data_IF_964588367135
#
_entry.id   IF_964588367135
#
_cell.length_a   1.000
_cell.length_b   1.000
_cell.length_c   1.000
_cell.angle_alpha   90.00
_cell.angle_beta   90.00
_cell.angle_gamma   90.00
#
_symmetry.space_group_name_H-M   'P 1'
#
loop_
_entity.id
_entity.type
_entity.pdbx_description
1 polymer ?
#
# COMPACT_ATOMS: atom_id res chain seq x y z
N UNK A 1 -22.15 9.95 11.56
CA UNK A 1 -20.59 8.94 11.97
C UNK A 1 -20.44 9.22 12.94
N UNK A 2 -19.34 8.22 13.82
CA UNK A 2 -19.47 8.55 15.14
C UNK A 2 -18.20 9.43 15.42
N UNK A 3 -18.02 10.48 16.45
CA UNK A 3 -16.96 10.95 17.04
C UNK A 3 -15.63 10.12 17.34
N UNK A 4 -14.58 9.85 16.61
CA UNK A 4 -13.52 9.15 16.85
C UNK A 4 -12.73 9.84 18.29
N UNK A 5 -12.64 11.14 18.54
CA UNK A 5 -11.81 11.72 19.59
C UNK A 5 -12.33 11.39 20.88
N UNK A 6 -13.49 11.01 20.58
CA UNK A 6 -14.73 10.62 22.17
C UNK A 6 -14.94 9.03 22.23
N UNK A 7 -15.40 8.81 23.53
CA UNK A 7 -15.72 7.69 24.32
C UNK A 7 -17.24 6.89 23.71
N UNK A 8 -16.71 5.67 23.21
CA UNK A 8 -17.76 4.99 22.43
C UNK A 8 -17.53 3.38 23.44
N UNK A 9 -18.49 2.72 22.85
CA UNK A 9 -18.77 1.15 22.89
C UNK A 9 -18.20 0.54 21.66
N UNK A 10 -16.94 -0.40 21.72
CA UNK A 10 -16.83 -1.12 20.63
C UNK A 10 -17.03 -2.78 20.96
N UNK A 11 -17.67 -3.33 19.60
CA UNK A 11 -17.73 -5.12 20.03
C UNK A 11 -17.59 -5.13 17.85
N UNK A 12 -16.90 -6.38 17.87
CA UNK A 12 -16.78 -6.60 16.45
C UNK A 12 -17.92 -7.47 16.36
N UNK A 13 -17.96 -7.56 15.14
CA UNK A 13 -18.69 -8.87 14.48
C UNK A 13 -18.30 -9.27 13.09
N UNK A 14 -18.68 -10.72 12.91
CA UNK A 14 -17.83 -11.50 11.73
C UNK A 14 -18.81 -12.28 11.03
N UNK A 15 -19.00 -12.11 9.87
CA UNK A 15 -20.05 -12.95 8.92
C UNK A 15 -19.24 -13.54 7.77
N UNK A 16 -19.85 -14.72 7.00
CA UNK A 16 -19.57 -15.65 6.10
C UNK A 16 -20.37 -14.65 4.83
N UNK A 17 -19.61 -14.34 3.49
CA UNK A 17 -19.94 -13.88 2.33
C UNK A 17 -20.48 -14.93 1.55
N UNK A 18 -21.23 -14.63 0.91
CA UNK A 18 -21.69 -15.02 -0.14
C UNK A 18 -20.85 -15.06 -1.68
N UNK A 19 -20.20 -15.86 -2.01
CA UNK A 19 -19.70 -15.55 -2.89
C UNK A 19 -20.08 -14.99 -4.75
N UNK A 20 -21.49 -15.28 -4.42
CA UNK A 20 -22.41 -15.08 -5.71
C UNK A 20 -23.16 -14.04 -5.38
N UNK A 21 -23.43 -13.73 -4.08
CA UNK A 21 -24.24 -11.78 -4.13
C UNK A 21 -23.41 -11.32 -3.53
N UNK A 22 -22.23 -11.17 -2.60
CA UNK A 22 -20.78 -10.64 -2.43
C UNK A 22 -21.99 -9.67 -0.54
N UNK A 23 -22.88 -10.65 -0.57
CA UNK A 23 -23.68 -10.36 0.74
C UNK A 23 -23.41 -10.93 1.99
N UNK A 24 -23.61 -10.47 3.08
CA UNK A 24 -23.49 -11.06 4.48
C UNK A 24 -24.24 -12.35 4.43
N UNK A 25 -24.17 -13.74 4.44
CA UNK A 25 -24.79 -14.75 4.53
C UNK A 25 -25.14 -15.00 6.32
N UNK A 26 -23.79 -15.52 6.59
CA UNK A 26 -24.41 -16.41 8.49
C UNK A 26 -23.32 -15.46 9.49
N UNK A 27 -23.86 -15.51 10.43
CA UNK A 27 -22.81 -14.44 11.42
C UNK A 27 -21.85 -16.06 12.32
N UNK A 28 -21.32 -14.79 12.93
CA UNK A 28 -20.15 -16.14 13.41
C UNK A 28 -20.00 -15.36 14.78
N UNK A 29 -20.21 -16.77 15.78
CA UNK A 29 -20.11 -15.81 17.04
C UNK A 29 -18.85 -16.33 17.71
N UNK A 30 -18.39 -17.21 17.83
CA UNK A 30 -17.49 -17.85 18.36
C UNK A 30 -16.07 -17.32 18.27
N UNK A 31 -15.92 -16.21 18.12
CA UNK A 31 -14.11 -15.75 17.82
C UNK A 31 -13.68 -15.02 19.12
N UNK A 32 -12.33 -16.05 19.23
CA UNK A 32 -11.91 -15.21 20.67
C UNK A 32 -11.22 -14.21 20.40
N UNK A 33 -10.27 -14.00 19.16
CA UNK A 33 -9.51 -13.03 18.80
C UNK A 33 -9.39 -12.82 17.09
N UNK A 34 -8.74 -11.65 16.75
CA UNK A 34 -8.44 -11.25 14.97
C UNK A 34 -7.78 -9.85 14.91
N UNK A 35 -6.75 -10.11 14.00
CA UNK A 35 -5.90 -9.13 13.81
C UNK A 35 -6.02 -9.05 12.32
N UNK A 36 -5.84 -7.92 11.71
CA UNK A 36 -6.27 -7.04 10.09
C UNK A 36 -5.12 -6.59 9.87
N UNK A 37 -4.14 -6.94 8.92
CA UNK A 37 -3.07 -6.40 8.32
C UNK A 37 -3.42 -5.91 7.07
N UNK A 38 -3.13 -4.57 6.51
CA UNK A 38 -3.27 -3.95 5.30
C UNK A 38 -1.76 -3.45 5.36
N UNK A 39 -1.70 -3.67 3.83
CA UNK A 39 -0.29 -2.89 3.06
C UNK A 39 -0.06 -3.35 1.94
N UNK A 40 0.81 -2.06 1.55
CA UNK A 40 1.21 -1.68 0.31
C UNK A 40 1.95 -2.31 -0.80
N UNK A 41 2.82 -3.00 0.06
CA UNK A 41 3.73 -3.38 -0.45
C UNK A 41 3.71 -5.26 -0.54
N UNK A 42 2.54 -5.65 -0.10
CA UNK A 42 2.30 -6.39 -0.22
C UNK A 42 1.39 -6.60 -1.95
N UNK A 43 1.19 -7.89 -2.33
CA UNK A 43 0.29 -8.54 -4.04
C UNK A 43 -0.83 -8.41 -3.44
N UNK A 44 -1.28 -9.15 -2.36
CA UNK A 44 -2.48 -9.21 -1.75
C UNK A 44 -3.39 -8.20 -0.84
N UNK A 45 -2.31 -7.19 -0.89
CA UNK A 45 -2.53 -5.63 -0.03
C UNK A 45 -3.38 -5.82 1.44
N UNK A 46 -2.94 -7.39 2.05
CA UNK A 46 -3.09 -7.48 3.50
C UNK A 46 -3.81 -9.04 3.50
N UNK A 47 -3.74 -9.06 4.69
CA UNK A 47 -4.56 -10.38 5.24
C UNK A 47 -5.17 -10.28 6.44
N UNK A 48 -5.57 -11.23 7.51
CA UNK A 48 -6.21 -11.26 8.79
C UNK A 48 -5.46 -12.30 9.36
N UNK A 49 -6.02 -12.66 10.53
CA UNK A 49 -5.52 -13.69 11.61
C UNK A 49 -6.66 -13.93 12.12
N UNK A 50 -7.57 -14.91 12.49
CA UNK A 50 -9.01 -15.12 13.38
C UNK A 50 -8.53 -16.63 14.23
N UNK A 51 -8.93 -16.10 15.15
CA UNK A 51 -8.60 -17.08 16.41
C UNK A 51 -10.30 -17.63 16.84
N UNK A 52 -10.44 -19.04 16.37
CA UNK A 52 -11.95 -19.37 16.69
C UNK A 52 -11.84 -20.64 17.20
N UNK A 53 -13.33 -21.48 18.23
CA UNK A 53 -13.34 -22.64 18.63
C UNK A 53 -14.43 -23.17 17.73
N UNK A 54 -14.62 -22.62 16.39
CA UNK A 54 -15.43 -23.08 15.35
C UNK A 54 -14.39 -23.90 14.77
N UNK A 55 -14.69 -24.89 14.02
CA UNK A 55 -14.43 -25.36 12.97
C UNK A 55 -14.96 -24.59 11.77
N UNK A 56 -13.92 -23.82 10.34
CA UNK A 56 -14.91 -22.92 9.86
C UNK A 56 -13.77 -23.63 8.35
N UNK A 57 -14.95 -23.83 7.51
CA UNK A 57 -14.19 -24.43 5.84
C UNK A 57 -13.55 -22.81 5.11
N UNK A 58 -12.63 -23.42 4.12
CA UNK A 58 -12.51 -21.91 2.84
C UNK A 58 -14.26 -21.47 2.53
N UNK A 59 -14.29 -19.83 2.88
CA UNK A 59 -14.92 -18.92 2.68
C UNK A 59 -14.40 -17.87 2.87
N UNK A 60 -15.13 -16.65 2.49
CA UNK A 60 -15.10 -15.13 2.48
C UNK A 60 -15.26 -15.43 4.11
N UNK A 61 -14.59 -13.91 5.19
CA UNK A 61 -15.16 -13.81 5.80
C UNK A 61 -15.23 -12.23 6.35
N UNK A 62 -16.20 -11.47 6.43
CA UNK A 62 -16.09 -9.73 6.56
C UNK A 62 -16.34 -9.63 7.83
N UNK A 63 -15.31 -8.82 8.38
CA UNK A 63 -15.33 -8.35 9.64
C UNK A 63 -15.86 -7.05 9.76
N UNK A 64 -16.48 -6.52 10.62
CA UNK A 64 -16.69 -5.52 11.39
C UNK A 64 -16.69 -4.59 12.71
N UNK A 65 -16.07 -3.61 12.50
CA UNK A 65 -16.53 -2.53 13.79
C UNK A 65 -17.91 -2.31 13.92
N UNK A 66 -18.35 -2.53 15.19
CA UNK A 66 -19.82 -1.77 15.71
C UNK A 66 -19.47 -1.02 16.75
N UNK A 67 -20.07 0.57 16.57
CA UNK A 67 -19.99 1.46 17.64
C UNK A 67 -20.80 1.77 18.58
N UNK A 68 -20.88 2.08 19.24
CA UNK A 68 -22.24 2.72 20.16
C UNK A 68 -21.36 3.62 20.92
N UNK A 69 -22.12 4.96 20.19
CA UNK A 69 -22.18 6.29 20.71
C UNK A 69 -23.30 7.50 21.17
N UNK A 70 -23.75 7.79 22.19
CA UNK A 70 -24.92 8.43 22.36
C UNK A 70 -26.05 7.50 21.92
N UNK A 71 -26.14 5.95 21.92
CA UNK A 71 -27.11 5.62 21.75
C UNK A 71 -27.37 5.00 20.35
N UNK A 72 -26.57 5.87 19.89
CA UNK A 72 -26.83 5.29 18.09
C UNK A 72 -25.74 4.21 17.95
N UNK A 73 -25.95 3.09 17.78
CA UNK A 73 -25.56 1.71 17.09
C UNK A 73 -25.41 2.24 15.61
N UNK A 74 -23.90 2.25 15.16
CA UNK A 74 -23.32 2.22 13.66
C UNK A 74 -22.09 1.00 13.45
N UNK A 75 -22.45 0.66 12.04
CA UNK A 75 -21.44 -0.89 11.48
C UNK A 75 -20.50 -0.34 10.93
N UNK A 76 -19.05 -0.51 10.81
CA UNK A 76 -18.57 -0.19 9.94
C UNK A 76 -17.48 -1.15 9.39
N UNK A 77 -17.61 -1.63 8.50
CA UNK A 77 -16.53 -2.41 7.75
C UNK A 77 -15.41 -2.31 8.22
N UNK A 78 -14.34 -3.68 8.12
CA UNK A 78 -12.86 -3.30 8.83
C UNK A 78 -12.20 -4.11 7.24
N UNK A 79 -12.69 -5.20 6.90
CA UNK A 79 -12.36 -6.25 5.55
C UNK A 79 -12.87 -7.27 5.55
N UNK A 80 -12.94 -7.57 3.85
CA UNK A 80 -13.21 -9.11 3.74
C UNK A 80 -12.51 -10.21 3.44
N UNK A 81 -11.81 -11.22 3.77
CA UNK A 81 -10.91 -11.86 3.52
C UNK A 81 -11.11 -13.13 3.27
N UNK A 82 -10.36 -13.89 2.01
CA UNK A 82 -10.43 -15.78 2.46
C UNK A 82 -9.63 -16.24 3.00
N UNK A 83 -10.82 -17.67 3.69
CA UNK A 83 -10.09 -18.07 4.31
C UNK A 83 -8.95 -19.20 3.56
N UNK A 84 -7.98 -19.27 4.39
CA UNK A 84 -6.75 -20.54 3.70
C UNK A 84 -6.55 -21.44 4.52
N UNK A 85 -5.79 -21.13 5.26
CA UNK A 85 -4.85 -22.15 6.39
C UNK A 85 -5.35 -22.26 7.64
N UNK A 86 -6.60 -23.25 7.94
CA UNK A 86 -6.45 -23.69 9.15
C UNK A 86 -6.05 -24.41 9.72
N UNK A 87 -5.55 -23.74 11.17
CA UNK A 87 -4.64 -24.58 11.94
C UNK A 87 -5.27 -24.96 12.89
N UNK A 88 -5.10 -26.11 13.83
CA UNK A 88 -5.42 -25.90 15.61
C UNK A 88 -4.59 -26.30 16.45
N UNK A 89 -4.95 -26.15 17.36
CA UNK A 89 -4.15 -26.44 19.22
C UNK A 89 -5.40 -26.72 19.71
N UNK A 90 -5.01 -28.11 21.05
CA UNK A 90 -5.84 -28.72 21.83
C UNK A 90 -4.88 -28.38 22.86
N UNK A 91 -5.59 -27.85 23.91
CA UNK A 91 -4.55 -27.57 24.94
C UNK A 91 -5.13 -28.96 26.66
N UNK A 92 -5.81 -29.81 25.99
CA UNK A 92 -6.43 -30.76 26.99
C UNK A 92 -8.47 -30.74 27.31
N UNK A 93 -8.65 -29.55 27.16
CA UNK A 93 -9.78 -28.69 27.45
C UNK A 93 -11.32 -27.94 25.84
N UNK A 94 -10.33 -26.95 25.23
CA UNK A 94 -10.69 -26.68 24.45
C UNK A 94 -9.94 -26.80 23.15
N UNK A 95 -10.67 -26.78 22.51
CA UNK A 95 -10.28 -26.60 20.54
C UNK A 95 -9.90 -24.90 20.66
N UNK A 96 -8.82 -24.15 20.00
CA UNK A 96 -8.27 -23.44 19.13
C UNK A 96 -8.65 -23.45 18.08
N UNK A 97 -8.80 -23.08 16.74
CA UNK A 97 -8.70 -22.94 15.49
C UNK A 97 -8.17 -21.72 15.40
N UNK A 98 -6.72 -22.00 14.40
CA UNK A 98 -6.38 -19.87 13.91
C UNK A 98 -6.58 -20.21 12.29
N UNK A 99 -7.23 -19.47 11.49
CA UNK A 99 -7.47 -19.12 10.59
C UNK A 99 -6.26 -18.13 9.78
N UNK A 100 -5.43 -18.35 8.70
CA UNK A 100 -5.01 -17.53 8.05
C UNK A 100 -5.94 -16.78 6.88
N UNK A 101 -6.26 -15.83 6.76
CA UNK A 101 -6.88 -15.48 5.88
C UNK A 101 -6.47 -14.43 5.12
N UNK A 102 -6.78 -14.33 3.70
CA UNK A 102 -6.06 -13.14 2.75
C UNK A 102 -7.36 -12.18 2.00
N UNK A 103 -6.95 -11.22 1.36
CA UNK A 103 -7.77 -10.55 0.65
C UNK A 103 -8.08 -11.03 -0.35
N UNK A 104 -9.06 -10.99 -1.26
CA UNK A 104 -10.22 -11.23 -2.53
C UNK A 104 -8.89 -11.38 -3.83
N UNK A 105 -7.72 -10.81 -3.74
CA UNK A 105 -6.79 -10.72 -4.44
C UNK A 105 -6.14 -11.81 -4.62
N UNK A 106 -6.30 -12.69 -3.75
CA UNK A 106 -5.29 -13.87 -3.63
C UNK A 106 -5.92 -15.23 -4.69
N UNK A 107 -6.74 -14.93 -5.17
CA UNK A 107 -7.63 -15.51 -6.31
C UNK A 107 -6.66 -15.31 -7.85
N UNK A 108 -6.45 -13.96 -7.95
CA UNK A 108 -5.60 -13.20 -8.85
C UNK A 108 -3.80 -13.81 -9.28
N UNK A 109 -3.90 -14.25 -7.43
CA UNK A 109 -2.21 -14.50 -7.19
C UNK A 109 -2.16 -16.05 -7.58
N UNK A 110 -2.95 -16.81 -7.08
CA UNK A 110 -2.71 -18.18 -7.19
C UNK A 110 -2.49 -18.69 -8.59
N UNK A 111 -3.29 -18.15 -9.74
CA UNK A 111 -3.01 -18.87 -11.25
C UNK A 111 -2.56 -17.88 -11.99
N UNK A 112 -1.31 -18.56 -12.34
CA UNK A 112 -0.46 -18.30 -13.86
C UNK A 112 -1.06 -17.45 -14.79
N UNK A 113 -0.79 -16.21 -15.72
CA UNK A 113 -0.81 -16.48 -16.98
C UNK A 113 -0.79 -17.24 -18.15
N UNK A 114 -1.78 -17.52 -18.53
CA UNK A 114 -1.06 -18.55 -20.01
C UNK A 114 0.21 -18.10 -20.98
N UNK A 115 0.53 -19.18 -20.93
CA UNK A 115 1.94 -18.66 -21.56
C UNK A 115 1.69 -18.11 -23.33
N UNK A 116 2.65 -16.98 -23.47
CA UNK A 116 2.13 -16.14 -24.52
C UNK A 116 0.92 -15.29 -24.39
N UNK A 117 0.57 -15.43 -23.37
CA UNK A 117 -0.46 -13.63 -22.92
C UNK A 117 0.05 -12.76 -23.26
N UNK A 118 -0.81 -12.08 -24.14
CA UNK A 118 -0.71 -10.57 -24.72
C UNK A 118 -1.72 -9.66 -25.18
N UNK A 119 -1.87 -8.57 -24.63
CA UNK A 119 -2.56 -7.42 -24.72
C UNK A 119 -2.02 -6.55 -26.23
N UNK A 120 -2.79 -6.46 -26.79
CA UNK A 120 -2.70 -5.81 -28.21
C UNK A 120 -2.12 -4.21 -27.93
N UNK A 121 -1.52 -3.55 -28.72
CA UNK A 121 -1.52 -2.19 -29.00
C UNK A 121 -2.41 -1.61 -29.18
N UNK A 122 -2.71 -0.13 -28.63
CA UNK A 122 -3.96 0.45 -28.89
C UNK A 122 -5.48 -0.01 -27.82
N UNK A 123 -5.52 -0.86 -27.09
CA UNK A 123 -6.07 -1.59 -26.23
C UNK A 123 -6.33 -0.83 -25.14
N UNK A 124 -7.65 0.14 -24.57
CA UNK A 124 -7.19 0.68 -22.97
C UNK A 124 -7.54 0.18 -21.79
N UNK A 125 -6.51 0.37 -21.53
CA UNK A 125 -5.91 -0.29 -19.92
C UNK A 125 -6.43 -0.38 -19.19
N UNK A 126 -6.83 0.45 -18.44
CA UNK A 126 -8.24 0.56 -17.17
C UNK A 126 -9.36 -0.44 -17.94
N UNK A 127 -10.26 -0.64 -19.17
CA UNK A 127 -10.92 -1.61 -19.38
C UNK A 127 -10.39 -3.29 -19.34
N UNK A 128 -9.33 -3.35 -20.08
CA UNK A 128 -9.20 -4.46 -20.14
C UNK A 128 -9.03 -5.22 -18.96
N UNK A 129 -7.73 -4.28 -18.09
CA UNK A 129 -7.83 -4.96 -16.73
C UNK A 129 -9.22 -5.22 -15.96
N UNK A 130 -10.16 -4.53 -16.10
CA UNK A 130 -11.53 -4.59 -15.43
C UNK A 130 -12.01 -6.04 -15.93
N UNK A 131 -11.78 -6.43 -17.62
CA UNK A 131 -12.42 -7.12 -18.01
C UNK A 131 -11.91 -8.83 -17.12
N UNK A 132 -10.50 -8.39 -17.21
CA UNK A 132 -9.46 -9.91 -16.59
C UNK A 132 -10.19 -9.94 -15.26
N UNK A 133 -10.00 -9.09 -14.81
CA UNK A 133 -10.30 -9.46 -12.72
C UNK A 133 -11.81 -9.90 -12.76
N UNK A 134 -12.99 -8.96 -13.65
CA UNK A 134 -14.15 -9.93 -13.37
C UNK A 134 -14.28 -10.90 -14.17
N UNK A 135 -13.45 -11.95 -15.18
CA UNK A 135 -13.39 -13.16 -15.14
C UNK A 135 -12.76 -13.75 -14.21
N UNK A 136 -11.59 -13.53 -13.02
CA UNK A 136 -10.53 -14.35 -12.74
C UNK A 136 -10.75 -14.30 -11.39
N UNK A 137 -11.83 -13.32 -10.42
CA UNK A 137 -12.17 -12.86 -9.25
C UNK A 137 -13.75 -12.99 -9.52
N UNK A 138 -13.75 -13.88 -8.07
CA UNK A 138 -15.30 -13.34 -7.25
C UNK A 138 -15.55 -12.16 -6.84
N UNK A 139 -14.63 -11.69 -6.37
CA UNK A 139 -15.24 -10.16 -5.82
C UNK A 139 -15.61 -9.27 -6.84
N UNK A 140 -16.38 -8.28 -6.17
CA UNK A 140 -16.74 -7.11 -7.01
C UNK A 140 -15.94 -6.54 -7.73
N UNK A 141 -15.75 -5.77 -8.80
CA UNK A 141 -15.14 -4.75 -9.15
C UNK A 141 -15.52 -3.20 -9.76
N UNK A 142 -15.31 -2.61 -9.29
CA UNK A 142 -15.86 -1.27 -9.76
C UNK A 142 -14.93 -0.46 -11.06
N UNK A 143 -16.21 -0.16 -11.77
CA UNK A 143 -15.36 0.04 -13.16
C UNK A 143 -15.01 1.62 -13.06
N UNK A 144 -13.61 1.49 -13.73
CA UNK A 144 -12.96 2.97 -13.86
C UNK A 144 -12.71 3.15 -14.64
N UNK A 145 -12.76 4.31 -15.75
CA UNK A 145 -13.04 5.01 -16.98
C UNK A 145 -11.68 6.28 -17.34
N UNK A 146 -10.95 5.67 -17.81
CA UNK A 146 -10.20 6.50 -18.77
C UNK A 146 -9.87 6.44 -20.11
N UNK A 147 -8.89 7.22 -20.83
CA UNK A 147 -8.37 7.09 -22.08
C UNK A 147 -6.97 6.78 -22.17
N UNK A 148 -6.44 6.17 -21.36
CA UNK A 148 -5.01 5.45 -21.76
C UNK A 148 -5.26 3.85 -22.51
N UNK A 149 -4.46 4.23 -23.33
CA UNK A 149 -4.07 3.26 -23.75
C UNK A 149 -2.78 2.60 -24.29
N UNK A 150 -2.34 1.21 -24.50
CA UNK A 150 -1.16 0.67 -24.93
C UNK A 150 -0.41 1.44 -26.01
N UNK A 151 0.62 1.62 -25.80
CA UNK A 151 2.04 2.24 -26.42
C UNK A 151 2.00 1.14 -27.66
N UNK A 152 2.31 0.12 -27.02
CA UNK A 152 3.03 -1.16 -27.43
C UNK A 152 1.90 -2.38 -27.29
N UNK A 153 2.71 -3.84 -27.63
CA UNK A 153 1.83 -4.82 -27.71
C UNK A 153 2.13 -5.27 -25.91
N UNK A 154 1.46 -5.67 -24.94
CA UNK A 154 1.96 -5.90 -23.52
C UNK A 154 1.90 -7.45 -23.10
N UNK A 155 3.06 -7.97 -22.87
CA UNK A 155 3.38 -10.03 -22.84
C UNK A 155 3.37 -9.68 -21.77
N UNK A 156 3.09 -11.09 -21.21
CA UNK A 156 2.87 -11.42 -19.76
C UNK A 156 4.26 -12.01 -19.61
N UNK A 157 5.00 -12.42 -18.59
CA UNK A 157 6.29 -13.16 -18.17
C UNK A 157 5.44 -14.01 -18.03
N UNK A 158 7.25 -15.40 -18.11
CA UNK A 158 6.69 -16.95 -18.05
C UNK A 158 6.09 -17.00 -16.63
N UNK A 159 6.78 -16.86 -15.57
CA UNK A 159 5.41 -16.52 -14.02
C UNK A 159 4.68 -15.90 -13.69
N UNK A 160 4.50 -14.72 -14.47
CA UNK A 160 3.54 -14.07 -14.17
C UNK A 160 2.19 -14.57 -13.54
N UNK A 161 1.90 -13.78 -12.57
CA UNK A 161 0.45 -14.39 -12.31
C UNK A 161 -0.46 -13.31 -12.33
N UNK A 162 -1.73 -13.32 -12.47
CA UNK A 162 -2.98 -12.09 -12.77
C UNK A 162 -2.61 -11.43 -11.99
N UNK A 163 -2.21 -11.14 -10.55
CA UNK A 163 -1.93 -10.10 -9.89
C UNK A 163 -0.99 -9.26 -10.72
N UNK A 164 0.30 -10.03 -10.79
CA UNK A 164 1.42 -9.10 -11.33
C UNK A 164 1.18 -8.54 -12.62
N UNK A 165 0.80 -9.48 -13.71
CA UNK A 165 0.65 -9.15 -14.94
C UNK A 165 -0.46 -7.97 -14.72
N UNK A 166 -2.25 -8.01 -14.14
CA UNK A 166 -2.34 -6.61 -14.01
C UNK A 166 -1.66 -5.23 -13.66
N UNK A 167 -0.93 -5.85 -11.70
CA UNK A 167 -0.47 -4.65 -11.22
C UNK A 167 0.77 -3.71 -12.64
N UNK A 168 1.43 -4.33 -13.46
CA UNK A 168 2.00 -3.71 -14.59
C UNK A 168 1.43 -3.24 -15.34
N UNK A 169 0.49 -4.26 -16.04
CA UNK A 169 -0.57 -3.48 -17.08
C UNK A 169 -1.15 -2.17 -16.37
N UNK A 170 -1.09 -1.76 -15.39
CA UNK A 170 -2.12 -0.74 -14.14
C UNK A 170 -1.00 -0.03 -14.27
N UNK A 171 0.23 -0.28 -14.28
CA UNK A 171 1.04 1.47 -14.23
C UNK A 171 1.59 1.31 -15.36
N UNK A 172 1.00 1.18 -16.35
CA UNK A 172 1.53 2.14 -17.76
C UNK A 172 -0.11 3.03 -17.81
N UNK A 173 -0.81 3.38 -17.12
CA UNK A 173 -1.60 4.38 -16.57
C UNK A 173 -1.61 4.76 -15.77
N UNK A 174 -0.48 5.00 -15.45
CA UNK A 174 -0.15 5.30 -13.74
C UNK A 174 -1.43 5.48 -13.19
N UNK A 175 -2.01 3.63 -12.55
CA UNK A 175 -2.93 3.29 -11.44
C UNK A 175 -2.41 1.94 -10.76
N UNK A 176 -2.65 2.01 -9.78
CA UNK A 176 -2.55 0.89 -9.03
C UNK A 176 -4.16 -0.05 -8.95
N UNK A 177 -3.67 -1.18 -8.58
CA UNK A 177 -5.11 -1.83 -7.71
C UNK A 177 -5.02 -1.35 -6.48
N UNK A 178 -6.32 -1.11 -5.84
CA UNK A 178 -6.96 -1.13 -4.42
C UNK A 178 -8.39 -2.01 -4.19
N UNK A 179 -8.50 -2.25 -3.07
CA UNK A 179 -9.22 -3.02 -1.98
C UNK A 179 -10.32 -1.68 -1.23
N UNK A 180 -11.74 -1.99 -1.00
CA UNK A 180 -12.40 -1.30 0.14
C UNK A 180 -12.70 -2.63 1.05
N UNK A 181 -13.07 -2.15 2.04
CA UNK A 181 -13.45 -2.64 3.30
C UNK A 181 -14.41 -3.84 3.17
N UNK A 182 -15.33 -3.53 2.35
CA UNK A 182 -16.33 -4.23 1.49
C UNK A 182 -15.85 -5.78 0.53
N UNK A 183 -14.51 -5.15 0.39
CA UNK A 183 -13.46 -6.47 -0.85
C UNK A 183 -13.75 -6.27 -1.68
N UNK A 184 -14.03 -5.24 -2.39
CA UNK A 184 -14.74 -4.48 -4.07
C UNK A 184 -13.11 -3.99 -4.09
N UNK A 185 -12.54 -4.75 -5.65
CA UNK A 185 -11.52 -4.18 -6.14
C UNK A 185 -11.97 -2.70 -7.17
N UNK A 186 -11.15 -2.12 -7.02
CA UNK A 186 -10.96 -0.78 -7.58
C UNK A 186 -9.76 -0.22 -8.01
N UNK A 187 -9.64 0.57 -9.30
CA UNK A 187 -8.02 1.37 -9.70
C UNK A 187 -8.01 2.63 -9.23
N UNK A 188 -7.42 2.82 -8.52
CA UNK A 188 -6.71 4.18 -7.92
C UNK A 188 -5.56 5.02 -8.82
N UNK A 189 -5.75 6.28 -9.21
CA UNK A 189 -4.82 7.00 -9.90
C UNK A 189 -3.47 7.00 -8.87
N UNK A 190 -2.02 6.60 -9.05
CA UNK A 190 -0.88 7.38 -7.95
C UNK A 190 -0.85 8.94 -7.92
N UNK A 191 -1.00 9.12 -6.78
CA UNK A 191 -1.03 10.66 -6.97
C UNK A 191 0.22 11.20 -5.39
N UNK A 192 0.74 12.21 -5.94
CA UNK A 192 2.11 13.09 -5.02
C UNK A 192 1.35 13.37 -3.72
N UNK A 193 1.92 12.43 -2.52
CA UNK A 193 1.36 13.02 -1.31
C UNK A 193 1.49 14.13 -0.87
N UNK A 194 2.27 15.12 -1.72
CA UNK A 194 2.53 16.14 -1.21
C UNK A 194 1.28 17.51 -1.76
N UNK A 195 0.68 16.65 -2.64
CA UNK A 195 -0.83 17.72 -3.43
C UNK A 195 -1.64 16.57 -2.82
N UNK A 196 -1.89 16.02 -2.11
CA UNK A 196 -3.09 15.57 -1.14
C UNK A 196 -3.28 16.29 0.10
N UNK A 197 -4.72 16.31 0.42
CA UNK A 197 -4.91 16.83 1.52
C UNK A 197 -5.16 15.95 2.47
N UNK A 198 -4.74 16.03 3.89
CA UNK A 198 -4.54 15.07 4.98
C UNK A 198 -6.16 14.72 5.43
N UNK A 199 -6.60 13.66 5.25
CA UNK A 199 -8.00 13.21 5.69
C UNK A 199 -7.88 12.98 7.38
N UNK A 200 -6.91 12.88 8.04
CA UNK A 200 -6.78 12.92 9.28
C UNK A 200 -5.37 13.48 9.61
N UNK A 201 -5.78 14.05 10.86
CA UNK A 201 -4.56 15.12 11.92
C UNK A 201 -4.35 14.42 13.48
N UNK A 202 -3.19 13.49 13.07
CA UNK A 202 -2.77 13.03 14.58
C UNK A 202 -1.82 14.14 15.28
N UNK A 203 -2.26 14.29 16.19
CA UNK A 203 -1.83 15.33 17.22
C UNK A 203 -1.65 14.83 19.01
N UNK A 204 -0.85 15.62 19.29
CA UNK A 204 -0.12 15.49 21.09
C UNK A 204 -1.09 16.43 22.10
N UNK A 205 -2.12 16.80 21.82
CA UNK A 205 -3.47 17.36 22.58
C UNK A 205 -4.27 16.59 22.78
N UNK A 206 -4.86 16.65 24.38
CA UNK A 206 -5.25 16.16 25.45
C UNK A 206 -7.10 14.91 24.38
N UNK A 207 -7.54 15.45 23.34
CA UNK A 207 -7.97 14.94 22.91
C UNK A 207 -7.56 14.16 21.87
N UNK A 208 -6.52 13.69 21.35
CA UNK A 208 -6.03 13.16 20.46
C UNK A 208 -6.36 11.27 20.71
N UNK A 209 -6.24 10.93 19.80
CA UNK A 209 -6.95 9.47 19.89
C UNK A 209 -5.41 8.89 19.47
N UNK A 210 -4.24 9.27 19.38
CA UNK A 210 -2.74 8.79 19.00
C UNK A 210 -2.21 8.62 20.72
N UNK A 211 -1.48 7.66 20.22
CA UNK A 211 -0.75 6.85 21.78
C UNK A 211 0.45 7.51 21.70
N UNK A 212 1.17 7.58 22.78
CA UNK A 212 2.04 8.21 23.32
C UNK A 212 3.64 7.72 22.38
N UNK A 213 3.83 6.35 21.97
CA UNK A 213 5.11 5.85 21.90
C UNK A 213 4.88 6.33 20.12
N UNK A 214 5.97 6.52 19.57
CA UNK A 214 6.19 6.65 18.39
C UNK A 214 7.95 6.94 17.88
N UNK A 215 7.75 6.08 16.61
CA UNK A 215 9.21 5.58 16.32
C UNK A 215 9.22 5.98 14.78
N UNK A 216 10.58 7.05 14.61
CA UNK A 216 10.80 7.62 13.02
C UNK A 216 12.49 6.61 12.83
N UNK A 217 12.05 6.38 11.90
CA UNK A 217 13.12 5.43 10.99
C UNK A 217 13.34 6.49 9.79
N UNK A 218 14.71 6.24 9.61
CA UNK A 218 15.18 6.89 8.30
C UNK A 218 16.27 6.08 7.26
N UNK A 219 15.94 5.54 6.10
CA UNK A 219 17.19 4.84 6.20
C UNK A 219 18.35 5.43 5.28
N UNK A 220 19.29 5.68 5.25
CA UNK A 220 20.36 6.28 4.51
C UNK A 220 20.95 5.80 3.72
N UNK A 221 20.90 3.99 3.94
CA UNK A 221 21.55 3.18 2.88
C UNK A 221 20.96 3.12 1.74
N UNK A 222 22.80 3.07 0.89
CA UNK A 222 22.11 3.04 -0.48
C UNK A 222 21.85 4.10 -0.99
N UNK A 223 21.37 5.64 -0.45
CA UNK A 223 21.03 6.74 -1.21
C UNK A 223 22.47 7.39 -1.78
N UNK A 224 22.41 7.45 -3.10
CA UNK A 224 23.61 7.95 -3.48
C UNK A 224 23.70 9.63 -3.45
N UNK A 225 25.50 9.75 -3.64
CA UNK A 225 25.78 11.00 -3.53
C UNK A 225 26.30 11.70 -5.15
N UNK A 226 26.53 10.71 -5.68
CA UNK A 226 27.27 10.44 -7.18
C UNK A 226 26.36 9.74 -8.18
N UNK A 227 25.94 10.38 -9.28
CA UNK A 227 25.05 9.91 -10.33
C UNK A 227 25.67 9.78 -11.43
N UNK A 228 26.12 8.96 -12.34
CA UNK A 228 27.29 8.68 -13.96
C UNK A 228 26.02 7.83 -14.68
N UNK A 229 25.79 8.70 -15.64
CA UNK A 229 24.94 8.67 -16.91
C UNK A 229 26.14 8.29 -17.85
N UNK A 230 25.73 6.90 -19.00
CA UNK A 230 26.83 6.74 -19.67
C UNK A 230 25.50 6.40 -20.76
N UNK A 231 25.75 6.95 -22.23
CA UNK A 231 25.37 6.71 -23.06
C UNK A 231 25.82 6.68 -24.25
N UNK A 232 25.55 5.64 -24.98
CA UNK A 232 26.43 4.89 -26.66
C UNK A 232 25.22 4.39 -27.28
N UNK A 233 25.70 4.84 -28.53
CA UNK A 233 24.83 4.39 -29.61
C UNK A 233 25.84 3.41 -30.60
N UNK A 234 27.19 3.42 -30.42
CA UNK A 234 27.88 2.53 -30.76
C UNK A 234 28.95 3.80 -32.12
N UNK A 235 28.11 5.19 -32.30
CA UNK A 235 28.91 5.63 -33.14
C UNK A 235 29.26 7.14 -31.90
N UNK A 236 28.57 7.35 -31.08
CA UNK A 236 28.26 8.67 -30.15
C UNK A 236 28.43 8.30 -28.97
N UNK A 237 29.18 8.70 -27.96
CA UNK A 237 29.62 8.56 -26.39
C UNK A 237 29.27 9.99 -26.04
N UNK A 238 28.36 9.50 -24.59
CA UNK A 238 28.29 10.85 -23.59
C UNK A 238 28.31 10.64 -22.27
N UNK A 239 28.63 11.06 -21.49
CA UNK A 239 28.90 11.03 -20.32
C UNK A 239 28.47 12.10 -19.12
N UNK A 240 26.99 11.64 -18.29
CA UNK A 240 26.74 12.73 -17.44
C UNK A 240 27.63 12.24 -16.03
N UNK A 241 27.60 13.58 -15.10
CA UNK A 241 27.95 13.22 -13.74
C UNK A 241 27.48 14.17 -12.93
N UNK A 242 26.45 13.69 -12.15
CA UNK A 242 25.98 14.94 -11.33
C UNK A 242 26.51 14.40 -10.16
N UNK A 243 27.21 15.26 -8.73
CA UNK A 243 27.09 15.30 -7.22
C UNK A 243 26.52 16.53 -6.45
N UNK A 244 26.24 15.55 -5.10
CA UNK A 244 25.63 16.21 -4.44
C UNK A 244 27.04 16.61 -2.92
N UNK A 245 27.91 17.66 -3.39
CA UNK A 245 28.41 18.29 -2.19
C UNK A 245 28.13 19.68 -1.37
N UNK A 246 26.08 19.59 -1.72
CA UNK A 246 26.18 20.53 -0.33
C UNK A 246 26.31 19.92 0.69
N UNK A 247 27.41 20.78 1.65
CA UNK A 247 27.54 20.58 3.22
C UNK A 247 26.34 20.73 4.22
N UNK A 248 24.87 21.47 3.76
CA UNK A 248 23.94 21.27 4.36
C UNK A 248 23.07 19.64 4.13
N UNK A 249 23.08 19.08 3.21
CA UNK A 249 23.01 17.90 2.83
C UNK A 249 23.88 16.30 3.67
N UNK A 250 23.19 16.07 4.64
CA UNK A 250 23.80 14.95 5.26
C UNK A 250 24.06 13.57 4.18
N UNK A 251 23.36 13.59 3.28
CA UNK A 251 23.77 12.46 2.41
C UNK A 251 25.11 12.86 1.22
N UNK A 252 25.49 14.53 1.15
CA UNK A 252 26.64 14.89 0.38
C UNK A 252 27.98 14.18 0.42
N UNK A 253 28.54 13.97 -0.41
CA UNK A 253 30.22 13.78 -0.64
C UNK A 253 30.73 14.29 0.60
N UNK A 254 30.48 15.57 1.04
CA UNK A 254 31.21 16.44 2.04
C UNK A 254 30.64 15.84 3.61
N UNK A 255 29.60 15.69 3.53
CA UNK A 255 28.74 15.18 4.73
C UNK A 255 29.71 13.60 5.23
N UNK A 256 29.36 12.84 3.93
CA UNK A 256 29.22 11.33 4.36
C UNK A 256 31.09 10.90 4.37
N UNK A 257 32.14 11.92 3.27
CA UNK A 257 33.55 12.18 3.43
C UNK A 257 33.68 10.83 2.46
N UNK A 258 32.65 10.59 1.63
CA UNK A 258 32.99 8.85 0.96
C UNK A 258 31.64 9.71 -0.42
N UNK A 259 32.12 9.18 -1.55
CA UNK A 259 31.30 8.55 -2.63
C UNK A 259 30.20 7.16 -2.92
N UNK A 260 29.31 7.37 -2.72
CA UNK A 260 28.04 6.33 -3.25
C UNK A 260 27.21 6.43 -4.52
N UNK A 261 28.00 5.87 -6.02
CA UNK A 261 27.86 6.30 -6.94
C UNK A 261 26.89 5.14 -7.57
N UNK A 262 25.67 5.91 -8.09
CA UNK A 262 24.48 5.63 -8.81
C UNK A 262 25.27 4.78 -10.43
N UNK A 263 24.95 4.38 -10.93
CA UNK A 263 26.01 4.36 -12.65
C UNK A 263 24.40 3.28 -13.38
N UNK A 264 23.74 4.84 -14.13
CA UNK A 264 23.23 4.31 -15.67
C UNK A 264 23.69 4.07 -16.87
N UNK A 265 23.26 2.90 -17.43
CA UNK A 265 23.58 2.84 -18.59
C UNK A 265 22.61 2.86 -19.80
N UNK A 266 22.98 3.32 -20.97
CA UNK A 266 21.69 3.65 -22.29
C UNK A 266 20.52 4.10 -21.50
N UNK A 267 19.85 5.34 -20.70
CA UNK A 267 18.66 5.63 -20.30
C UNK A 267 17.80 5.32 -21.63
N UNK A 268 16.09 5.24 -21.67
CA UNK A 268 15.40 5.67 -22.31
C UNK A 268 14.86 6.97 -22.67
N UNK A 269 15.98 7.82 -23.00
CA UNK A 269 15.65 9.74 -22.98
C UNK A 269 14.91 9.75 -24.50
N UNK A 270 13.60 10.78 -24.17
CA UNK A 270 13.32 11.07 -25.08
C UNK A 270 13.24 12.24 -25.80
N UNK A 271 14.16 12.20 -27.54
CA UNK A 271 14.98 12.84 -28.45
C UNK A 271 15.95 12.66 -28.77
N UNK A 272 16.53 13.19 -29.61
CA UNK A 272 18.70 12.79 -30.08
C UNK A 272 19.09 13.08 -28.66
N UNK A 273 19.70 12.23 -28.09
CA UNK A 273 20.78 12.11 -27.00
C UNK A 273 21.86 13.18 -27.20
N UNK A 274 21.88 14.39 -26.41
CA UNK A 274 23.52 14.71 -26.65
C UNK A 274 24.38 15.06 -24.99
N UNK A 275 25.37 16.00 -24.92
CA UNK A 275 26.35 15.88 -23.74
C UNK A 275 25.14 16.83 -22.78
N UNK A 276 24.54 17.69 -23.34
CA UNK A 276 23.95 18.33 -22.30
C UNK A 276 22.39 17.56 -22.04
N UNK A 277 21.88 17.13 -22.67
CA UNK A 277 20.65 15.88 -22.01
C UNK A 277 21.13 15.48 -21.48
N UNK A 278 22.15 14.12 -21.36
CA UNK A 278 22.72 13.53 -20.42
C UNK A 278 22.96 13.89 -19.17
N UNK A 279 23.74 15.26 -19.02
CA UNK A 279 24.18 15.90 -17.72
C UNK A 279 22.84 16.02 -17.33
N UNK A 280 21.73 17.18 -17.74
CA UNK A 280 20.56 17.38 -16.95
C UNK A 280 19.42 15.76 -16.57
N UNK A 281 20.04 14.87 -17.34
CA UNK A 281 19.07 13.64 -16.51
C UNK A 281 20.07 12.83 -15.76
N UNK A 282 21.45 13.44 -15.81
CA UNK A 282 21.80 12.49 -14.25
C UNK A 282 21.64 13.63 -13.49
N UNK A 283 21.42 15.21 -13.33
CA UNK A 283 21.16 15.63 -12.40
C UNK A 283 19.68 15.12 -12.02
N UNK A 284 18.52 15.54 -12.82
CA UNK A 284 17.49 15.40 -12.30
C UNK A 284 17.31 13.52 -11.41
N UNK A 285 18.20 12.36 -12.05
CA UNK A 285 17.97 11.54 -11.19
C UNK A 285 18.86 11.10 -9.99
N UNK A 286 19.72 12.15 -9.48
CA UNK A 286 20.90 12.51 -8.71
C UNK A 286 19.37 13.56 -7.90
N UNK A 287 18.72 14.22 -8.27
CA UNK A 287 17.54 14.57 -7.38
C UNK A 287 16.52 13.78 -6.76
N UNK A 288 16.31 12.95 -7.67
CA UNK A 288 15.14 11.39 -7.44
C UNK A 288 15.37 10.69 -6.00
N UNK A 289 16.84 10.58 -6.85
CA UNK A 289 17.23 9.00 -5.72
C UNK A 289 18.15 9.60 -4.30
N UNK A 290 18.19 11.06 -4.32
CA UNK A 290 18.96 11.97 -3.23
C UNK A 290 17.80 12.47 -2.13
N UNK A 291 16.78 11.79 -2.60
CA UNK A 291 15.08 12.20 -1.36
C UNK A 291 15.51 10.73 -0.13
N UNK A 292 15.46 11.56 0.75
CA UNK A 292 15.37 10.42 1.71
C UNK A 292 14.09 10.46 2.26
N UNK A 293 13.20 8.77 2.23
CA UNK A 293 12.33 8.99 2.49
C UNK A 293 12.19 8.19 4.60
N UNK A 294 11.34 8.36 4.88
CA UNK A 294 10.93 8.70 6.81
C UNK A 294 10.38 7.64 6.99
N UNK A 295 10.38 6.27 7.53
CA UNK A 295 9.23 5.71 8.29
C UNK A 295 8.33 6.38 9.67
N UNK A 296 7.24 6.46 9.72
CA UNK A 296 6.90 6.82 10.93
C UNK A 296 5.70 5.79 11.75
N UNK A 297 6.46 4.92 12.56
CA UNK A 297 5.63 3.75 13.11
C UNK A 297 4.68 4.62 14.49
N UNK A 298 3.16 4.59 14.24
CA UNK A 298 2.44 5.04 15.71
C UNK A 298 1.28 3.80 15.74
N UNK A 299 0.86 4.00 17.17
CA UNK A 299 -0.45 3.67 17.22
C UNK A 299 -2.06 4.54 17.71
N UNK A 300 -2.91 4.24 17.21
CA UNK A 300 -3.76 5.35 17.53
C UNK A 300 -4.77 4.28 17.94
N UNK A 301 -6.31 4.76 18.41
CA UNK A 301 -7.80 4.36 18.27
C UNK A 301 -8.30 4.74 16.68
N UNK A 302 -8.77 3.68 17.00
CA UNK A 302 -9.49 3.18 15.06
C UNK A 302 -10.30 4.67 14.50
N UNK A 303 -10.12 4.87 13.56
CA UNK A 303 -10.71 5.96 12.41
C UNK A 303 -10.60 5.38 11.33
N UNK A 304 -11.33 6.01 10.38
CA UNK A 304 -11.85 5.93 8.83
C UNK A 304 -10.20 5.95 8.12
N UNK A 305 -8.82 5.55 8.53
CA UNK A 305 -8.11 6.27 7.64
C UNK A 305 -7.77 4.78 7.03
N UNK A 306 -7.04 4.22 5.75
CA UNK A 306 -6.70 3.67 5.13
C UNK A 306 -5.05 3.75 4.71
N UNK A 307 -4.86 2.81 3.88
CA UNK A 307 -3.60 2.72 3.15
C UNK A 307 -3.71 2.92 2.09
N UNK A 308 -2.89 4.24 1.60
CA UNK A 308 -3.09 4.98 0.51
C UNK A 308 -2.94 6.83 1.10
N UNK A 309 -3.98 6.65 2.14
CA UNK A 309 -3.99 8.11 2.13
C UNK A 309 -3.40 8.73 3.26
N UNK A 310 -3.52 9.96 3.04
CA UNK A 310 -2.65 11.38 3.09
C UNK A 310 -3.03 11.70 5.00
N UNK A 311 -1.77 11.68 5.64
CA UNK A 311 -2.38 11.99 6.89
C UNK A 311 -1.41 12.87 7.15
N UNK A 312 -1.61 13.60 8.44
CA UNK A 312 -0.75 14.99 9.12
C UNK A 312 -0.50 14.69 10.34
N UNK A 313 0.87 14.38 10.57
CA UNK A 313 1.39 14.06 11.80
C UNK A 313 2.11 15.32 12.36
N UNK A 314 1.44 15.78 13.90
CA UNK A 314 1.41 16.83 14.58
C UNK A 314 1.84 16.61 15.60
N UNK A 315 3.33 15.93 16.25
CA UNK A 315 3.96 15.36 17.96
C UNK A 315 4.82 16.06 17.88
N UNK A 316 4.82 17.54 18.83
CA UNK A 316 5.62 18.50 18.80
C UNK A 316 6.89 17.79 19.99
N UNK A 317 6.29 17.11 20.67
CA UNK A 317 7.27 16.39 21.85
C UNK A 317 8.12 15.23 21.21
N UNK A 318 7.98 14.89 20.02
CA UNK A 318 8.80 14.24 19.25
C UNK A 318 9.53 14.59 18.13
N UNK A 319 9.41 16.00 18.14
CA UNK A 319 10.27 17.00 17.24
C UNK A 319 9.05 16.96 15.59
N UNK A 320 8.30 16.28 16.04
CA UNK A 320 7.24 16.31 14.67
C UNK A 320 6.63 17.02 14.41
N UNK A 321 6.69 18.21 13.37
CA UNK A 321 5.59 19.33 13.43
C UNK A 321 4.70 19.73 11.93
N UNK A 322 4.15 19.17 11.58
CA UNK A 322 3.32 19.02 10.77
C UNK A 322 3.43 18.61 9.32
N UNK A 323 4.11 17.22 9.69
CA UNK A 323 4.14 16.69 8.28
C UNK A 323 3.41 15.60 7.53
N UNK A 324 3.30 16.18 6.29
CA UNK A 324 2.11 14.86 5.76
C UNK A 324 2.57 13.69 5.27
N UNK A 325 2.22 12.93 5.63
CA UNK A 325 2.48 11.28 5.10
C UNK A 325 1.55 10.20 4.36
N UNK A 326 1.95 9.82 3.66
CA UNK A 326 1.51 8.76 3.35
C UNK A 326 1.28 6.81 4.16
N UNK A 327 0.02 6.72 4.62
CA UNK A 327 -0.02 5.33 5.15
C UNK A 327 -0.03 4.23 3.99
N UNK A 328 1.18 3.76 4.87
CA UNK A 328 1.49 2.77 3.79
C UNK A 328 1.30 0.95 4.24
N UNK A 329 0.92 0.79 5.87
CA UNK A 329 0.54 -0.38 6.51
C UNK A 329 0.13 -0.08 8.02
N UNK A 330 -1.00 -0.85 7.48
CA UNK A 330 -1.53 -1.09 9.22
C UNK A 330 -2.21 -2.42 9.63
N UNK A 331 -1.94 -2.16 10.92
CA UNK A 331 -2.58 -3.32 11.47
C UNK A 331 -3.08 -3.14 12.70
N UNK A 332 -4.90 -3.76 12.58
CA UNK A 332 -5.94 -3.58 13.49
C UNK A 332 -6.12 -4.41 14.23
N UNK A 333 -6.12 -4.38 15.50
CA UNK A 333 -6.80 -5.47 16.36
C UNK A 333 -7.65 -5.08 16.92
N UNK A 334 -8.85 -6.28 16.54
CA UNK A 334 -9.99 -6.60 16.68
C UNK A 334 -10.35 -6.53 18.51
N UNK A 335 -9.89 -6.03 19.11
CA UNK A 335 -10.15 -5.80 20.64
C UNK A 335 -10.41 -4.34 21.11
N UNK A 336 -10.92 -4.11 22.22
CA UNK A 336 -11.39 -2.60 23.44
C UNK A 336 -10.21 -1.87 22.79
N UNK A 337 -10.67 -0.55 22.48
CA UNK A 337 -10.05 0.29 21.90
C UNK A 337 -9.86 0.28 20.53
N UNK A 338 -9.91 -0.97 19.90
CA UNK A 338 -9.18 -0.93 18.23
C UNK A 338 -8.76 -0.48 17.91
N UNK A 339 -6.85 -0.67 18.62
CA UNK A 339 -5.90 0.08 18.79
C UNK A 339 -5.63 -0.37 17.15
N UNK A 340 -4.87 0.91 16.62
CA UNK A 340 -4.55 0.34 15.09
C UNK A 340 -3.46 0.98 14.79
N UNK A 341 -1.99 0.32 14.72
CA UNK A 341 -0.70 0.35 14.01
C UNK A 341 -0.18 0.64 12.74
N UNK A 342 -0.05 1.89 12.62
CA UNK A 342 0.15 1.91 11.23
C UNK A 342 1.28 2.45 10.77
N UNK A 343 2.14 2.42 9.78
CA UNK A 343 3.30 2.96 9.41
C UNK A 343 2.51 4.13 8.04
N UNK A 344 3.52 5.24 8.40
CA UNK A 344 3.61 6.57 6.93
C UNK A 344 4.72 6.70 6.45
N UNK A 345 4.92 7.06 5.51
CA UNK A 345 6.03 7.27 4.55
C UNK A 345 5.82 8.64 4.36
N UNK A 346 7.24 9.32 4.77
CA UNK A 346 6.60 11.17 3.87
C UNK A 346 8.73 10.92 3.56
N UNK A 347 9.01 11.78 2.43
CA UNK A 347 9.89 12.14 1.61
C UNK A 347 10.30 13.97 2.23
N UNK A 348 12.18 13.99 2.35
CA UNK A 348 12.67 14.66 2.29
C UNK A 348 13.29 14.96 1.24
N UNK A 349 13.19 15.85 0.69
CA UNK A 349 14.24 16.33 -0.53
C UNK A 349 15.73 16.71 0.07
N UNK A 350 16.82 15.99 -0.30
CA UNK A 350 18.32 16.08 0.54
C UNK A 350 18.89 17.04 -0.54
N UNK A 351 18.73 17.11 -1.72
CA UNK A 351 19.36 18.38 -2.89
C UNK A 351 18.70 18.54 -3.34
N UNK A 352 18.69 20.24 -3.68
CA UNK A 352 18.12 20.92 -4.26
C UNK A 352 18.88 21.45 -5.23
#
# INVERSE_FOLDING_TARGET
>A
MPDWTKTMQQTFEYYIVDPETWKDSKKIDKILDSTINRDLTLETLGSASITTTETIDECYIRIYLITIQNGVREKHPLGTFLIQTPSYSFDGRIKSVTLDAYTPLLELKENPTPLGYSILKDENILNTAYKIIREKARAPIVKTENEEVLSSNFVANIDDTWIVFIRDLLANADHSLALDELGRIYFTPEQDVMTLQPIWTYDDSNSSILYPDITVDRDLYGIPNVVEVIYSNGKEYFIGRAVNDDPSSPTSTVSRGREITHRESNPNLLGNPNQKRIQEYAEKTLKELSSLEYTVTYTHGYCPVRIGDCVRLNYSRAGINGIKAKVISQSIKCESGCPVTEKAVFTTELWR
#
